data_IF_826738355411
#
_entry.id   IF_826738355411
#
_cell.length_a   1.000
_cell.length_b   1.000
_cell.length_c   1.000
_cell.angle_alpha   90.00
_cell.angle_beta   90.00
_cell.angle_gamma   90.00
#
_symmetry.space_group_name_H-M   'P 1'
#
loop_
_entity.id
_entity.type
_entity.pdbx_description
1 polymer ?
#
# COMPACT_ATOMS: atom_id res chain seq x y z
N UNK A 1 2.74 15.80 15.72
CA UNK A 1 2.35 16.59 14.08
C UNK A 1 1.38 15.66 13.26
N UNK A 2 0.64 16.01 12.69
CA UNK A 2 -0.20 14.97 11.49
C UNK A 2 0.24 14.21 10.93
N UNK A 3 1.42 14.86 9.95
CA UNK A 3 2.60 14.27 9.03
C UNK A 3 3.10 12.88 10.16
N UNK A 4 3.53 13.47 11.33
CA UNK A 4 4.37 12.46 12.20
C UNK A 4 3.38 10.92 12.70
N UNK A 5 2.18 11.27 12.70
CA UNK A 5 1.33 10.54 13.16
C UNK A 5 0.63 9.73 12.80
N UNK A 6 0.51 10.31 11.09
CA UNK A 6 0.19 9.27 9.50
C UNK A 6 1.73 7.91 9.65
N UNK A 7 2.94 8.92 9.36
CA UNK A 7 4.13 7.68 9.38
C UNK A 7 4.28 6.83 10.40
N UNK A 8 4.00 7.21 11.99
CA UNK A 8 3.89 6.01 13.02
C UNK A 8 2.53 4.92 12.91
N UNK A 9 1.28 5.46 12.24
CA UNK A 9 0.38 4.62 11.87
C UNK A 9 0.85 3.58 11.05
N UNK A 10 1.41 3.72 9.66
CA UNK A 10 1.86 3.60 8.85
C UNK A 10 3.04 2.37 9.24
N UNK A 11 3.72 2.72 10.14
CA UNK A 11 5.00 2.15 10.75
C UNK A 11 3.85 0.54 11.71
N UNK A 12 3.05 0.93 12.35
CA UNK A 12 2.37 -0.18 13.13
C UNK A 12 1.77 -1.09 12.09
N UNK A 13 1.16 -0.61 11.16
CA UNK A 13 0.53 -1.26 10.18
C UNK A 13 1.04 -2.31 9.58
N UNK A 14 2.93 -1.80 9.27
CA UNK A 14 3.47 -3.06 8.94
C UNK A 14 3.92 -4.04 9.97
N UNK A 15 3.92 -3.58 11.47
CA UNK A 15 4.31 -4.16 12.39
C UNK A 15 3.32 -5.52 12.29
N UNK A 16 1.67 -5.25 12.23
CA UNK A 16 0.81 -5.91 12.60
C UNK A 16 0.92 -6.55 10.91
N UNK A 17 1.11 -6.42 9.91
CA UNK A 17 1.11 -7.63 9.33
C UNK A 17 2.62 -8.58 8.89
N UNK A 18 3.43 -8.14 9.64
CA UNK A 18 4.63 -9.44 9.54
C UNK A 18 3.90 -10.05 10.87
N UNK A 19 3.66 -9.59 11.94
CA UNK A 19 3.05 -10.38 13.54
C UNK A 19 2.11 -11.15 13.58
N UNK A 20 0.97 -10.33 12.83
CA UNK A 20 -0.30 -10.97 13.30
C UNK A 20 -1.09 -11.23 11.84
N UNK A 21 -0.39 -11.27 10.85
CA UNK A 21 -1.03 -11.80 9.38
C UNK A 21 -1.55 -13.21 9.49
N UNK A 22 -1.54 -14.11 10.05
CA UNK A 22 -2.44 -14.96 10.22
C UNK A 22 -3.84 -15.18 10.46
N UNK A 23 -4.03 -13.92 12.04
CA UNK A 23 -5.26 -13.71 12.63
C UNK A 23 -5.97 -12.27 12.50
N UNK A 24 -5.14 -11.84 11.42
CA UNK A 24 -5.88 -10.37 11.14
C UNK A 24 -6.61 -9.71 9.75
N UNK A 25 -6.44 -11.48 9.07
CA UNK A 25 -7.09 -11.53 7.50
C UNK A 25 -7.88 -10.35 7.29
N UNK A 26 -8.97 -9.92 7.47
CA UNK A 26 -10.26 -9.18 7.08
C UNK A 26 -9.96 -7.86 7.08
N UNK A 27 -8.98 -7.46 8.73
CA UNK A 27 -8.26 -6.47 9.02
C UNK A 27 -7.12 -5.58 8.31
N UNK A 28 -6.40 -7.11 7.51
CA UNK A 28 -5.08 -6.40 6.81
C UNK A 28 -5.96 -6.15 5.84
N UNK A 29 -6.89 -6.58 4.80
CA UNK A 29 -7.52 -6.52 3.36
C UNK A 29 -8.45 -5.33 3.47
N UNK A 30 -8.78 -5.41 4.45
CA UNK A 30 -9.54 -3.49 4.84
C UNK A 30 -8.39 -2.72 5.00
N UNK A 31 -7.14 -2.66 5.62
CA UNK A 31 -5.81 -1.84 5.45
C UNK A 31 -5.37 -1.66 4.31
N UNK A 32 -5.05 -2.79 3.53
CA UNK A 32 -4.74 -2.16 2.21
C UNK A 32 -5.65 -1.61 1.57
N UNK A 33 -6.96 -1.90 1.18
CA UNK A 33 -8.25 -1.37 0.29
C UNK A 33 -8.25 -0.11 0.79
N UNK A 34 -8.75 0.19 2.18
CA UNK A 34 -8.79 1.89 2.42
C UNK A 34 -7.77 2.87 2.81
N UNK A 35 -6.68 2.21 3.22
CA UNK A 35 -5.62 3.37 3.07
C UNK A 35 -4.72 2.84 2.22
N UNK A 36 -3.98 2.00 2.15
CA UNK A 36 -2.81 1.99 1.22
C UNK A 36 -3.39 2.23 -0.38
N UNK A 37 -4.15 1.34 -0.78
CA UNK A 37 -4.41 1.67 -2.40
C UNK A 37 -5.53 2.93 -2.27
N UNK A 38 -6.74 3.34 -1.51
CA UNK A 38 -6.96 4.39 -1.99
C UNK A 38 -6.24 5.75 -1.53
N UNK A 39 -5.04 6.20 -0.90
CA UNK A 39 -3.88 6.90 -0.66
C UNK A 39 -3.45 6.96 -2.15
N UNK A 40 -2.66 5.86 -2.92
CA UNK A 40 -2.24 5.93 -4.15
C UNK A 40 -3.18 6.24 -5.10
N UNK A 41 -4.59 5.60 -5.29
CA UNK A 41 -5.14 5.97 -6.35
C UNK A 41 -5.84 7.05 -6.42
N UNK A 42 -5.99 7.77 -4.94
CA UNK A 42 -6.78 8.96 -5.35
C UNK A 42 -5.95 10.20 -5.38
N UNK A 43 -6.31 11.39 -6.37
CA UNK A 43 -5.29 12.28 -6.88
C UNK A 43 -5.58 13.47 -5.47
N UNK A 44 -6.57 13.44 -4.95
CA UNK A 44 -6.31 14.51 -3.31
C UNK A 44 -5.37 13.98 -2.68
N UNK A 45 -5.00 13.03 -2.46
CA UNK A 45 -4.03 12.98 -1.61
C UNK A 45 -2.67 13.38 -1.87
N UNK A 46 -1.68 14.22 -1.15
CA UNK A 46 -0.33 14.38 -1.48
C UNK A 46 0.65 13.92 -1.13
N UNK A 47 1.74 14.13 -2.40
CA UNK A 47 2.76 13.97 -2.06
C UNK A 47 3.59 13.15 -1.25
N UNK A 48 3.54 13.93 -0.12
CA UNK A 48 4.11 13.58 1.13
C UNK A 48 3.28 12.09 1.70
N UNK A 49 2.15 11.67 1.25
CA UNK A 49 1.53 10.87 1.82
C UNK A 49 1.54 9.58 1.04
N UNK A 50 1.74 9.57 -0.56
CA UNK A 50 1.73 8.58 -1.23
C UNK A 50 3.21 8.60 -1.24
N UNK A 51 4.17 9.59 -0.81
CA UNK A 51 5.66 8.65 -0.95
C UNK A 51 5.70 7.64 0.24
N UNK A 52 5.50 7.91 1.54
CA UNK A 52 5.24 7.33 2.81
C UNK A 52 4.51 5.83 2.63
N UNK A 53 3.37 5.81 1.77
CA UNK A 53 3.02 4.49 1.64
C UNK A 53 3.58 3.80 0.85
N UNK A 54 4.01 3.89 -0.02
CA UNK A 54 5.21 3.70 -1.57
C UNK A 54 6.39 3.35 -0.59
N UNK A 55 7.01 4.11 0.37
CA UNK A 55 8.30 3.66 1.14
C UNK A 55 7.76 2.27 2.54
N UNK A 56 6.66 1.96 2.76
CA UNK A 56 5.83 0.72 3.41
C UNK A 56 5.65 -0.01 2.58
N UNK A 57 4.89 -0.21 1.57
CA UNK A 57 5.24 -1.33 0.72
C UNK A 57 6.57 -1.46 0.24
N UNK A 58 7.14 -0.70 -0.14
CA UNK A 58 8.67 -1.03 -0.36
C UNK A 58 9.02 -2.44 1.17
N UNK A 59 8.93 -1.88 2.02
CA UNK A 59 9.38 -2.68 3.25
C UNK A 59 8.27 -4.36 3.42
N UNK A 60 7.34 -3.89 3.21
CA UNK A 60 6.34 -5.26 2.46
C UNK A 60 6.81 -6.27 1.58
N UNK A 61 6.67 -5.48 0.24
CA UNK A 61 7.42 -6.20 -0.68
C UNK A 61 9.20 -7.26 -0.72
N UNK A 62 10.00 -6.41 0.33
CA UNK A 62 10.97 -7.31 0.73
C UNK A 62 10.61 -8.53 1.24
N UNK A 63 9.72 -9.26 1.93
CA UNK A 63 9.11 -10.27 2.11
C UNK A 63 8.39 -10.78 1.15
N UNK A 64 9.41 -11.91 0.68
CA UNK A 64 8.53 -12.73 -0.90
C UNK A 64 6.92 -13.17 -0.12
N UNK A 65 7.39 -13.88 1.22
CA UNK A 65 6.02 -14.72 1.81
C UNK A 65 5.07 -13.96 2.15
N UNK A 66 5.16 -12.87 2.28
CA UNK A 66 3.92 -11.24 2.42
C UNK A 66 3.35 -11.01 0.65
N UNK A 67 3.91 -11.30 -0.19
CA UNK A 67 3.51 -11.39 -1.88
C UNK A 67 2.60 -12.33 -2.01
N UNK A 68 2.97 -13.50 -1.70
CA UNK A 68 2.57 -14.83 -1.91
C UNK A 68 1.16 -14.81 -1.29
N UNK A 69 1.48 -14.50 0.31
CA UNK A 69 0.06 -14.14 1.51
C UNK A 69 -1.03 -13.44 0.83
N UNK A 70 -0.44 -11.83 0.41
CA UNK A 70 -1.39 -11.23 -0.53
C UNK A 70 -2.26 -11.64 -1.52
N UNK A 71 -1.60 -12.46 -2.15
CA UNK A 71 -2.54 -13.37 -3.62
C UNK A 71 -3.41 -14.62 -2.68
N UNK A 72 -2.65 -15.09 -2.02
CA UNK A 72 -3.75 -16.70 -1.84
C UNK A 72 -4.68 -15.83 -1.29
N UNK A 73 -4.43 -15.08 0.11
CA UNK A 73 -5.66 -14.55 0.76
C UNK A 73 -6.53 -13.60 0.23
N UNK A 74 -5.99 -12.78 -0.60
CA UNK A 74 -7.24 -11.45 -1.10
C UNK A 74 -7.44 -11.49 -2.52
N UNK A 75 -6.67 -12.43 -3.52
CA UNK A 75 -7.04 -12.66 -4.44
C UNK A 75 -8.09 -14.03 -5.47
N UNK A 76 -7.57 -14.74 -4.51
CA UNK A 76 -7.88 -16.39 -5.17
C UNK A 76 -9.28 -17.04 -4.51
N UNK A 77 -9.74 -15.90 -4.26
CA UNK A 77 -11.54 -15.80 -4.03
C UNK A 77 -12.88 -15.39 -4.93
N UNK A 78 -13.93 -15.96 -4.81
CA UNK A 78 -14.94 -15.10 -6.00
C UNK A 78 -15.32 -14.14 -5.01
N UNK A 79 -15.15 -13.98 -3.57
CA UNK A 79 -15.51 -12.54 -3.21
C UNK A 79 -14.09 -11.43 -2.52
N UNK A 80 -12.91 -11.73 -3.06
CA UNK A 80 -11.91 -11.51 -2.69
C UNK A 80 -12.17 -10.01 -3.26
N UNK A 81 -11.06 -9.25 -2.77
CA UNK A 81 -11.13 -7.72 -2.91
C UNK A 81 -10.20 -7.25 -4.28
N UNK A 82 -9.51 -8.10 -4.64
CA UNK A 82 -8.28 -8.75 -5.46
C UNK A 82 -7.20 -7.41 -5.21
N UNK A 83 -6.82 -7.44 -3.89
CA UNK A 83 -5.35 -6.82 -3.16
C UNK A 83 -4.51 -6.79 -4.04
N UNK A 84 -3.72 -7.92 -4.59
CA UNK A 84 -2.74 -8.07 -4.95
C UNK A 84 -2.45 -8.11 -6.09
N UNK A 85 -3.77 -7.80 -7.23
CA UNK A 85 -3.56 -7.23 -8.94
C UNK A 85 -3.73 -5.96 -8.32
N UNK A 86 -4.63 -5.47 -7.75
CA UNK A 86 -4.32 -3.61 -7.36
C UNK A 86 -3.46 -3.32 -6.91
N UNK A 87 -2.60 -3.44 -5.89
CA UNK A 87 -1.37 -3.52 -5.74
C UNK A 87 -0.43 -2.93 -6.68
N UNK A 88 0.07 -4.14 -7.58
CA UNK A 88 0.74 -3.95 -8.99
C UNK A 88 0.12 -3.04 -9.69
N UNK A 89 -0.95 -3.54 -10.02
CA UNK A 89 -1.52 -2.08 -11.10
C UNK A 89 -0.92 -0.85 -10.52
N UNK A 90 -1.19 -0.31 -9.79
CA UNK A 90 -1.19 0.71 -8.55
C UNK A 90 0.36 0.97 -8.76
N UNK A 91 1.31 0.35 -8.54
CA UNK A 91 2.76 0.48 -8.19
C UNK A 91 3.10 0.45 -9.80
N UNK A 92 2.99 -0.73 -10.85
CA UNK A 92 3.13 0.15 -12.13
C UNK A 92 3.10 1.28 -12.79
N UNK A 93 1.42 2.01 -12.33
CA UNK A 93 1.27 3.36 -12.73
C UNK A 93 2.38 4.59 -12.09
N UNK A 94 2.63 4.20 -10.69
CA UNK A 94 3.63 4.78 -10.35
C UNK A 94 4.81 5.08 -10.93
N UNK A 95 5.40 3.96 -11.12
CA UNK A 95 6.82 3.62 -11.49
C UNK A 95 7.19 3.97 -13.14
N UNK A 96 5.72 4.11 -13.87
CA UNK A 96 5.67 4.58 -15.32
C UNK A 96 6.06 6.26 -15.43
N UNK A 97 5.53 6.81 -14.30
CA UNK A 97 5.66 8.45 -14.09
C UNK A 97 4.23 9.12 -14.69
N UNK A 98 3.45 8.55 -15.04
CA UNK A 98 2.37 8.77 -14.89
C UNK A 98 1.36 10.18 -13.69
N UNK A 99 2.15 9.54 -12.48
CA UNK A 99 1.93 10.20 -11.53
C UNK A 99 3.10 11.36 -11.49
N UNK A 100 4.18 11.11 -12.46
CA UNK A 100 5.51 11.96 -12.31
C UNK A 100 4.83 13.33 -12.68
N UNK A 101 4.16 13.77 -13.39
CA UNK A 101 3.55 14.85 -13.85
C UNK A 101 2.99 15.63 -12.63
N UNK A 102 1.91 15.09 -11.31
CA UNK A 102 1.99 15.61 -10.67
C UNK A 102 3.03 15.74 -9.53
N UNK A 103 3.76 15.03 -9.65
CA UNK A 103 5.14 15.46 -8.69
C UNK A 103 6.18 16.35 -8.16
N UNK A 104 6.47 16.88 -9.30
CA UNK A 104 6.76 18.07 -9.68
C UNK A 104 7.88 18.24 -9.39
N UNK A 105 8.63 16.76 -10.01
CA UNK A 105 10.15 16.30 -10.18
C UNK A 105 10.89 16.98 -11.33
N UNK A 106 10.48 18.22 -11.92
CA UNK A 106 10.67 19.36 -12.91
C UNK A 106 11.90 20.37 -12.10
N UNK A 107 11.76 20.13 -10.26
CA UNK A 107 12.62 21.24 -9.75
C UNK A 107 13.56 20.88 -8.98
N UNK A 108 14.46 19.59 -9.79
CA UNK A 108 15.97 20.20 -9.09
C UNK A 108 16.64 20.97 -9.47
#
# INVERSE_FOLDING_TARGET
>A
SIPELFEMSLFNFVELLDKFKAHLKIQIEVLFREIFLTILETSTSSFRHKWLVIQSLTKICADAQIIVDLFINYDCSMRSGNVFERLVIVLSRAAQGRQAVELGMDMF
#
